data_IF_361038627195
#
_entry.id   IF_361038627195
#
_cell.length_a   1.000
_cell.length_b   1.000
_cell.length_c   1.000
_cell.angle_alpha   90.00
_cell.angle_beta   90.00
_cell.angle_gamma   90.00
#
_symmetry.space_group_name_H-M   'P 1'
#
loop_
_entity.id
_entity.type
_entity.pdbx_description
1 polymer ?
#
# COMPACT_ATOMS: atom_id res chain seq x y z
N UNK A 1 -1.91 -8.04 10.18
CA UNK A 1 -1.97 -9.60 10.55
C UNK A 1 -2.79 -9.74 11.27
N UNK A 2 -3.66 -9.79 12.06
CA UNK A 2 -4.61 -9.83 13.22
C UNK A 2 -5.79 -10.03 12.08
N UNK A 3 -5.81 -9.54 10.83
CA UNK A 3 -7.04 -9.54 10.16
C UNK A 3 -6.69 -10.76 9.26
N UNK A 4 -5.48 -10.90 8.96
CA UNK A 4 -5.14 -12.29 8.14
C UNK A 4 -5.36 -13.80 8.96
N UNK A 5 -4.82 -13.40 10.60
CA UNK A 5 -4.62 -14.81 11.33
C UNK A 5 -6.22 -14.88 11.21
N UNK A 6 -7.22 -14.26 11.46
CA UNK A 6 -8.39 -13.90 12.00
C UNK A 6 -9.21 -15.00 10.78
N UNK A 7 -8.96 -14.16 9.36
CA UNK A 7 -9.56 -15.16 7.85
C UNK A 7 -8.90 -16.43 7.66
N UNK A 8 -7.57 -16.98 8.38
CA UNK A 8 -7.32 -18.08 7.59
C UNK A 8 -7.38 -18.90 9.07
N UNK A 9 -7.71 -18.96 9.93
CA UNK A 9 -8.45 -20.01 11.41
C UNK A 9 -9.68 -20.34 11.04
N UNK A 10 -9.00 -21.06 10.74
CA UNK A 10 -10.50 -22.61 10.96
C UNK A 10 -11.83 -22.71 12.10
N UNK A 11 -11.40 -21.99 13.12
CA UNK A 11 -11.91 -22.16 14.10
C UNK A 11 -13.56 -20.12 13.98
N UNK A 12 -13.49 -20.02 13.03
CA UNK A 12 -13.92 -19.22 12.53
C UNK A 12 -15.74 -19.49 12.34
N UNK A 13 -15.55 -20.66 11.61
CA UNK A 13 -16.79 -21.79 11.23
C UNK A 13 -17.81 -21.44 11.87
N UNK A 14 -17.83 -21.79 13.36
CA UNK A 14 -18.90 -22.06 14.34
C UNK A 14 -19.66 -20.19 14.44
N UNK A 15 -18.69 -19.56 14.44
CA UNK A 15 -18.90 -18.26 14.72
C UNK A 15 -19.41 -17.27 13.98
N UNK A 16 -19.00 -17.95 12.31
CA UNK A 16 -20.16 -16.99 11.25
C UNK A 16 -21.39 -17.86 11.00
N UNK A 17 -21.33 -18.95 11.52
CA UNK A 17 -22.84 -19.26 11.99
C UNK A 17 -24.15 -18.58 12.49
N UNK A 18 -23.73 -18.23 13.51
CA UNK A 18 -24.17 -18.23 15.03
C UNK A 18 -24.48 -16.24 14.40
N UNK A 19 -23.84 -15.56 13.42
CA UNK A 19 -24.29 -14.11 12.78
C UNK A 19 -24.72 -14.13 12.25
N UNK A 20 -25.18 -15.18 11.15
CA UNK A 20 -26.13 -15.63 9.82
C UNK A 20 -27.14 -14.78 9.42
N UNK A 21 -28.09 -14.92 10.49
CA UNK A 21 -29.48 -14.01 10.56
C UNK A 21 -29.29 -12.41 10.64
N UNK A 22 -27.74 -11.97 11.30
CA UNK A 22 -27.53 -10.17 11.25
C UNK A 22 -27.16 -10.07 9.95
N UNK A 23 -26.41 -11.04 9.42
CA UNK A 23 -25.53 -10.57 7.80
C UNK A 23 -26.54 -10.70 6.90
N UNK A 24 -27.45 -11.47 6.90
CA UNK A 24 -28.84 -12.04 6.14
C UNK A 24 -29.48 -10.42 5.73
N UNK A 25 -29.87 -9.33 7.08
CA UNK A 25 -30.51 -8.61 7.20
C UNK A 25 -29.65 -7.34 6.03
N UNK A 26 -28.21 -7.29 6.07
CA UNK A 26 -27.34 -6.18 5.43
C UNK A 26 -27.05 -6.25 4.05
N UNK A 27 -27.89 -7.81 3.26
CA UNK A 27 -27.27 -8.32 2.03
C UNK A 27 -25.68 -8.37 1.85
N UNK A 28 -25.11 -8.35 2.90
CA UNK A 28 -23.43 -8.51 2.64
C UNK A 28 -23.04 -10.02 2.96
N UNK A 29 -23.62 -11.19 2.83
CA UNK A 29 -24.31 -12.46 2.73
C UNK A 29 -23.21 -13.38 1.64
N UNK A 30 -24.05 -12.79 0.60
CA UNK A 30 -23.14 -13.01 -0.78
C UNK A 30 -21.94 -12.71 -1.17
N UNK A 31 -21.42 -11.30 -1.00
CA UNK A 31 -20.01 -11.08 -1.02
C UNK A 31 -19.32 -11.46 -0.36
N UNK A 32 -19.17 -11.48 0.79
CA UNK A 32 -18.57 -12.22 2.25
C UNK A 32 -18.05 -13.71 1.68
N UNK A 33 -19.61 -14.52 1.25
CA UNK A 33 -19.05 -15.38 0.97
C UNK A 33 -18.29 -16.23 0.09
N UNK A 34 -18.59 -15.22 -0.88
CA UNK A 34 -17.26 -15.48 -2.23
C UNK A 34 -16.35 -15.06 -2.08
N UNK A 35 -16.18 -13.77 -0.89
CA UNK A 35 -14.99 -13.61 -0.66
C UNK A 35 -14.04 -14.86 -0.01
N UNK A 36 -14.66 -15.28 1.13
CA UNK A 36 -14.27 -16.43 1.85
C UNK A 36 -13.68 -17.36 1.31
N UNK A 37 -14.79 -18.08 0.44
CA UNK A 37 -14.53 -19.11 -0.54
C UNK A 37 -13.11 -18.90 -1.58
N UNK A 38 -13.25 -17.72 -2.32
CA UNK A 38 -12.12 -17.11 -3.31
C UNK A 38 -10.61 -17.39 -2.43
N UNK A 39 -10.62 -16.64 -0.95
CA UNK A 39 -9.56 -17.23 0.10
C UNK A 39 -9.01 -18.04 0.35
N UNK A 40 -10.09 -18.76 0.40
CA UNK A 40 -9.95 -20.21 1.15
C UNK A 40 -9.20 -21.54 -0.45
N UNK A 41 -9.50 -20.68 -1.32
CA UNK A 41 -9.12 -22.07 -2.19
C UNK A 41 -7.41 -21.03 -2.83
N UNK A 42 -7.43 -20.02 -2.56
CA UNK A 42 -6.09 -19.91 -2.67
C UNK A 42 -5.10 -20.54 -1.17
N UNK A 43 -5.83 -20.75 -0.48
CA UNK A 43 -4.65 -21.74 0.97
C UNK A 43 -4.11 -23.03 0.25
N UNK A 44 -4.55 -23.23 -0.96
CA UNK A 44 -3.91 -24.67 -1.51
C UNK A 44 -2.80 -24.67 -2.25
N UNK A 45 -2.42 -22.84 -2.73
CA UNK A 45 -1.31 -22.84 -3.63
C UNK A 45 -0.86 -21.86 -2.64
N UNK A 46 0.29 -22.47 -1.87
CA UNK A 46 1.32 -22.41 -0.78
C UNK A 46 2.20 -21.42 -2.33
N UNK A 47 3.03 -22.21 -3.02
CA UNK A 47 3.89 -20.88 -3.93
C UNK A 47 3.37 -20.39 -4.64
N UNK A 48 2.04 -19.49 -4.94
CA UNK A 48 1.58 -18.65 -5.39
C UNK A 48 1.41 -18.06 -4.24
N UNK A 49 0.97 -17.94 -2.73
CA UNK A 49 1.22 -17.19 -2.25
C UNK A 49 2.71 -16.53 -1.75
N UNK A 50 3.74 -17.63 -1.69
CA UNK A 50 4.79 -17.18 -1.16
C UNK A 50 5.65 -16.21 -2.49
N UNK A 51 5.44 -16.40 -3.80
CA UNK A 51 5.60 -15.25 -4.80
C UNK A 51 5.26 -14.48 -4.54
N UNK A 52 3.73 -14.25 -4.64
CA UNK A 52 3.23 -13.07 -4.19
C UNK A 52 4.02 -12.37 -3.28
N UNK A 53 4.08 -13.23 -1.99
CA UNK A 53 4.18 -11.99 -1.15
C UNK A 53 5.94 -11.69 -1.28
N UNK A 54 6.56 -12.58 -1.78
CA UNK A 54 7.96 -11.97 -2.03
C UNK A 54 8.11 -11.04 -3.14
N UNK A 55 7.26 -10.94 -4.23
CA UNK A 55 6.95 -10.04 -5.32
C UNK A 55 6.80 -8.27 -4.41
N UNK A 56 5.98 -8.94 -3.75
CA UNK A 56 5.22 -7.50 -2.57
C UNK A 56 6.38 -6.75 -1.92
N UNK A 57 7.36 -7.84 -1.33
CA UNK A 57 8.36 -7.44 -0.58
C UNK A 57 9.34 -6.76 -1.56
N UNK A 58 9.65 -7.66 -2.76
CA UNK A 58 10.91 -6.90 -3.96
C UNK A 58 10.50 -4.92 -3.94
N UNK A 59 9.19 -5.25 -4.32
CA UNK A 59 8.43 -4.08 -4.40
C UNK A 59 8.43 -2.62 -3.74
N UNK A 60 8.06 -3.12 -2.54
CA UNK A 60 8.21 -2.34 -0.82
C UNK A 60 10.06 -1.68 -1.04
N UNK A 61 10.63 -2.52 -1.61
CA UNK A 61 12.25 -2.44 -1.19
C UNK A 61 12.76 -1.86 -1.88
N UNK A 62 12.00 -1.48 -3.47
CA UNK A 62 12.49 -0.58 -4.14
C UNK A 62 11.57 0.85 -4.10
N UNK A 63 10.38 0.75 -3.47
CA UNK A 63 10.01 1.90 -3.03
C UNK A 63 10.83 2.83 -1.73
N UNK A 64 11.16 2.17 -0.78
CA UNK A 64 12.21 2.42 0.07
C UNK A 64 12.94 3.38 -1.09
N UNK A 65 13.67 2.58 -1.94
CA UNK A 65 15.00 3.06 -2.42
C UNK A 65 14.99 4.35 -3.01
N UNK A 66 13.74 3.76 -3.66
CA UNK A 66 13.42 5.02 -4.76
C UNK A 66 13.50 6.83 -4.11
N UNK A 67 12.66 6.76 -2.49
CA UNK A 67 12.65 7.74 -1.48
C UNK A 67 13.91 8.01 -1.13
N UNK A 68 15.03 7.07 -1.09
CA UNK A 68 16.39 7.26 -0.79
C UNK A 68 16.91 8.16 -1.91
N UNK A 69 16.45 7.58 -3.05
CA UNK A 69 17.54 8.29 -4.47
C UNK A 69 16.88 9.63 -4.51
N UNK A 70 15.98 9.72 -4.10
CA UNK A 70 14.84 11.25 -3.86
C UNK A 70 15.85 12.07 -2.80
N UNK A 71 16.09 11.56 -1.69
CA UNK A 71 16.61 12.00 -0.91
C UNK A 71 18.12 12.41 -1.25
N UNK A 72 18.72 11.69 -1.49
CA UNK A 72 20.18 11.80 -2.38
C UNK A 72 20.15 13.01 -3.27
N UNK A 73 19.16 12.74 -4.40
CA UNK A 73 19.43 13.83 -5.56
C UNK A 73 18.99 15.70 -4.77
N UNK A 74 18.63 15.57 -3.58
CA UNK A 74 18.47 17.25 -3.56
C UNK A 74 19.29 17.40 -2.19
N UNK A 75 20.41 16.47 -2.24
CA UNK A 75 21.53 16.49 -1.06
C UNK A 75 20.78 15.89 0.23
N UNK A 76 20.14 14.97 0.59
CA UNK A 76 19.97 14.87 1.61
C UNK A 76 21.13 13.11 1.63
N UNK A 77 22.52 13.82 2.65
CA UNK A 77 23.31 12.62 3.05
C UNK A 77 22.80 11.62 3.86
N UNK A 78 21.69 10.38 3.85
CA UNK A 78 21.34 9.43 4.99
C UNK A 78 21.49 8.64 4.29
N UNK A 79 21.85 7.49 5.22
CA UNK A 79 21.99 6.02 4.62
C UNK A 79 20.47 5.32 4.30
N UNK A 80 20.35 4.25 3.93
CA UNK A 80 19.35 4.09 3.59
C UNK A 80 18.36 3.24 4.87
N UNK A 81 18.99 2.89 5.49
CA UNK A 81 18.21 2.96 7.04
C UNK A 81 17.38 3.13 7.36
N UNK A 82 17.24 4.57 8.03
CA UNK A 82 15.97 5.46 8.37
C UNK A 82 14.72 5.33 7.57
N UNK A 83 15.12 4.83 5.62
CA UNK A 83 13.91 5.27 5.08
C UNK A 83 13.27 3.74 4.86
N UNK A 84 13.94 2.82 5.26
CA UNK A 84 13.34 1.27 5.60
C UNK A 84 12.28 1.11 6.80
N UNK A 85 12.57 2.21 7.67
CA UNK A 85 11.52 2.88 8.86
C UNK A 85 10.54 3.71 7.97
N UNK A 86 10.92 4.74 7.76
CA UNK A 86 10.38 5.52 7.22
C UNK A 86 9.19 5.17 5.93
N UNK A 87 9.45 4.36 5.08
CA UNK A 87 8.62 3.67 4.31
C UNK A 87 6.91 3.19 4.30
N UNK A 88 7.28 2.07 5.51
CA UNK A 88 6.10 1.51 5.99
C UNK A 88 4.94 2.56 7.25
N UNK A 89 6.04 3.22 7.58
CA UNK A 89 5.29 4.44 8.55
C UNK A 89 4.67 5.43 8.03
N UNK A 90 5.14 6.09 6.28
CA UNK A 90 4.54 6.55 5.54
C UNK A 90 3.01 6.45 5.07
N UNK A 91 3.03 4.57 5.18
CA UNK A 91 1.66 4.11 4.09
C UNK A 91 1.28 4.04 5.33
N UNK A 92 1.42 4.05 6.27
CA UNK A 92 0.39 3.87 7.45
C UNK A 92 -0.58 5.51 7.76
N UNK A 93 0.60 6.16 7.68
CA UNK A 93 -0.21 7.58 7.77
C UNK A 93 -1.09 8.14 6.79
N UNK A 94 -1.06 7.68 5.47
CA UNK A 94 -1.83 7.62 3.82
C UNK A 94 -2.71 6.87 4.60
N UNK A 95 -2.63 6.44 4.75
CA UNK A 95 -4.05 5.43 4.91
C UNK A 95 -5.28 5.76 5.41
N UNK A 96 -4.67 7.26 6.57
CA UNK A 96 -6.13 7.84 7.36
C UNK A 96 -6.96 8.83 6.02
N UNK A 97 -7.73 8.80 6.23
CA UNK A 97 -8.66 9.63 4.70
C UNK A 97 -8.77 10.86 4.84
N UNK A 98 -7.58 11.54 5.53
CA UNK A 98 -8.53 13.05 6.05
C UNK A 98 -8.06 14.39 4.30
N UNK A 99 -7.22 13.54 3.92
CA UNK A 99 -7.05 14.34 2.73
C UNK A 99 -6.81 13.55 1.01
N UNK A 100 -7.35 14.37 0.02
CA UNK A 100 -7.09 14.19 -1.52
C UNK A 100 -6.04 13.68 -1.74
N UNK A 101 -5.85 12.02 -1.73
CA UNK A 101 -4.16 11.58 -2.02
C UNK A 101 -2.97 11.68 -1.06
N UNK A 102 -3.45 11.97 0.22
CA UNK A 102 -2.19 12.29 1.16
C UNK A 102 -1.30 13.39 0.91
N UNK A 103 -1.57 14.23 -0.01
CA UNK A 103 -0.66 15.24 -0.52
C UNK A 103 0.02 16.02 1.08
N UNK A 104 -0.67 17.11 1.42
CA UNK A 104 -0.14 17.42 2.73
C UNK A 104 0.11 16.30 3.54
N UNK A 105 -0.71 15.58 3.74
CA UNK A 105 -0.19 14.76 5.13
C UNK A 105 1.50 14.24 4.75
N UNK A 106 1.63 13.66 3.29
CA UNK A 106 2.48 13.19 2.95
C UNK A 106 3.94 13.93 3.09
N UNK A 107 4.05 15.40 2.65
CA UNK A 107 5.07 16.29 2.55
C UNK A 107 5.05 16.75 4.49
N UNK A 108 4.21 17.04 4.99
CA UNK A 108 3.85 17.18 6.31
C UNK A 108 5.16 15.53 7.27
N UNK A 109 4.62 14.53 6.73
CA UNK A 109 5.15 13.58 7.31
C UNK A 109 6.78 13.68 7.00
N UNK A 110 7.46 13.76 5.92
CA UNK A 110 8.65 14.13 5.20
C UNK A 110 9.12 15.13 5.85
N UNK A 111 8.46 16.40 6.47
CA UNK A 111 9.43 17.42 6.91
C UNK A 111 9.48 16.90 8.54
N UNK A 112 8.46 16.30 9.12
CA UNK A 112 8.48 15.65 10.67
C UNK A 112 9.54 15.16 10.81
N UNK A 113 9.55 13.51 9.82
CA UNK A 113 10.44 12.40 9.95
C UNK A 113 11.89 12.81 9.93
N UNK A 114 12.33 13.74 8.65
CA UNK A 114 13.85 14.09 8.03
C UNK A 114 14.22 15.24 9.31
N UNK A 115 13.38 16.32 9.38
CA UNK A 115 13.53 17.42 10.31
C UNK A 115 14.09 16.79 12.01
N UNK A 116 13.39 15.26 11.99
CA UNK A 116 13.60 14.69 13.69
C UNK A 116 15.19 14.45 13.47
N UNK A 117 16.02 14.05 12.39
CA UNK A 117 17.05 13.71 11.93
C UNK A 117 18.29 14.61 11.23
N UNK A 118 17.54 15.75 12.12
CA UNK A 118 18.38 17.33 11.36
C UNK A 118 18.37 17.55 9.84
N UNK A 119 17.84 17.23 9.15
CA UNK A 119 17.39 17.58 7.62
C UNK A 119 17.30 19.04 7.30
N UNK A 120 17.30 19.74 7.04
CA UNK A 120 16.67 21.10 6.79
C UNK A 120 15.24 21.02 6.29
N UNK A 121 14.16 21.36 6.62
CA UNK A 121 12.87 21.16 6.24
C UNK A 121 12.71 21.44 4.61
N UNK A 122 13.28 22.47 3.66
CA UNK A 122 12.92 22.52 2.62
C UNK A 122 13.64 21.08 1.73
N UNK A 123 14.63 20.44 2.27
CA UNK A 123 15.70 19.43 1.43
C UNK A 123 14.29 18.66 2.07
N UNK A 124 13.60 18.47 3.28
CA UNK A 124 13.03 17.26 3.69
C UNK A 124 11.61 17.31 3.01
N UNK A 125 10.79 18.47 2.32
CA UNK A 125 9.96 18.99 1.46
C UNK A 125 10.22 18.52 0.12
N UNK A 126 11.23 18.96 -0.23
CA UNK A 126 11.57 18.33 -1.68
C UNK A 126 11.80 16.84 -2.07
N UNK A 127 12.67 16.24 -1.32
CA UNK A 127 12.88 15.06 -1.22
C UNK A 127 10.82 14.11 -1.37
N UNK A 128 10.09 14.59 -0.29
CA UNK A 128 8.82 14.17 -1.01
C UNK A 128 7.94 14.78 -1.52
N UNK A 129 7.91 15.73 -2.91
CA UNK A 129 7.68 16.36 -3.77
C UNK A 129 8.41 15.73 -4.88
N UNK A 130 9.93 15.00 -4.96
CA UNK A 130 10.48 14.79 -5.72
C UNK A 130 10.13 12.92 -6.10
N UNK A 131 9.44 12.59 -5.00
CA UNK A 131 9.07 11.24 -4.65
C UNK A 131 8.05 11.27 -5.64
N UNK A 132 6.76 12.14 -5.00
CA UNK A 132 5.81 12.23 -5.79
C UNK A 132 5.52 12.55 -6.86
N UNK A 133 6.79 13.03 -7.97
CA UNK A 133 6.45 13.46 -9.29
C UNK A 133 6.92 12.02 -9.92
N UNK A 134 8.19 11.13 -9.60
CA UNK A 134 8.75 9.60 -10.02
C UNK A 134 7.30 8.85 -9.51
N UNK A 135 6.93 9.25 -8.76
CA UNK A 135 5.44 8.20 -8.60
C UNK A 135 4.27 8.29 -9.35
N UNK A 136 4.07 9.54 -10.02
CA UNK A 136 3.30 9.66 -11.05
C UNK A 136 4.14 9.49 -12.94
N UNK A 137 5.14 9.92 -12.83
CA UNK A 137 5.81 9.41 -13.77
C UNK A 137 5.85 8.13 -14.00
N UNK A 138 5.87 7.03 -13.15
CA UNK A 138 5.97 5.98 -13.23
C UNK A 138 4.57 4.81 -13.10
N UNK A 139 2.98 5.64 -12.96
CA UNK A 139 1.88 5.74 -13.17
C UNK A 139 1.58 6.10 -14.24
N UNK A 140 1.97 6.72 -15.02
CA UNK A 140 1.40 6.97 -16.62
C UNK A 140 1.56 5.57 -17.85
N UNK A 141 2.54 5.13 -17.57
CA UNK A 141 2.09 3.53 -18.51
C UNK A 141 1.14 2.62 -18.01
N UNK A 142 1.13 2.67 -17.02
CA UNK A 142 -0.56 2.20 -16.52
C UNK A 142 -1.60 2.91 -17.32
N UNK A 143 -1.83 4.17 -16.97
CA UNK A 143 -2.53 5.11 -17.64
C UNK A 143 -2.95 4.77 -19.33
N UNK A 144 -1.88 5.01 -19.99
CA UNK A 144 -1.88 4.81 -21.34
C UNK A 144 -2.33 3.42 -21.57
N UNK A 145 -1.94 2.06 -21.16
CA UNK A 145 -2.75 1.15 -21.11
C UNK A 145 -3.73 1.08 -21.09
N UNK A 146 -4.48 1.57 -20.01
CA UNK A 146 -5.97 1.25 -19.70
C UNK A 146 -6.64 2.30 -20.51
N UNK A 147 -6.16 3.29 -20.72
CA UNK A 147 -7.00 4.31 -22.33
C UNK A 147 -6.53 3.31 -23.60
N UNK A 148 -5.86 2.41 -23.93
CA UNK A 148 -5.73 1.93 -25.39
C UNK A 148 -6.85 0.61 -25.02
N UNK A 149 -6.61 -0.03 -23.85
CA UNK A 149 -7.61 -0.90 -23.47
C UNK A 149 -9.32 -0.31 -23.65
N UNK A 150 -9.50 0.64 -22.64
CA UNK A 150 -10.84 1.21 -22.83
C UNK A 150 -10.92 1.42 -24.38
N UNK A 151 -10.24 2.23 -25.67
CA UNK A 151 -10.81 2.82 -26.45
C UNK A 151 -11.02 1.17 -27.56
N UNK A 152 -10.35 0.51 -27.36
CA UNK A 152 -10.69 -1.65 -28.13
C UNK A 152 -11.70 -1.89 -27.69
N UNK A 153 -12.52 -1.48 -26.63
CA UNK A 153 -13.84 -2.20 -25.98
C UNK A 153 -14.73 -1.49 -26.98
N UNK A 154 -14.68 -0.23 -27.29
CA UNK A 154 -15.95 0.61 -27.65
C UNK A 154 -15.91 0.65 -29.51
N UNK A 155 -14.77 0.37 -30.10
CA UNK A 155 -14.46 -0.08 -31.48
C UNK A 155 -15.21 -1.24 -31.74
#
# INVERSE_FOLDING_TARGET
LALCIVLFSTRLHPLLQRTRPVLRRLRVERPLREVYLSLHSFRADVPLLTAMFSLTLVVQAVRVLAIWAAGKSVGVDLSPRPYYVMGPLLFLVMLVPFTVNGLAVRESFFVSFLGGLHIDANRAFATGFLFFIVTIALALPGVAIVLREGMRRRA
#
